data_IF_355377121579
#
_entry.id   IF_355377121579
#
_cell.length_a   1.000
_cell.length_b   1.000
_cell.length_c   1.000
_cell.angle_alpha   90.00
_cell.angle_beta   90.00
_cell.angle_gamma   90.00
#
_symmetry.space_group_name_H-M   'P 1'
#
loop_
_entity.id
_entity.type
_entity.pdbx_description
1 polymer ?
#
# COMPACT_ATOMS: atom_id res chain seq x y z
N UNK A 1 30.09 11.29 -14.17
CA UNK A 1 30.17 11.40 -12.61
C UNK A 1 28.31 11.05 -12.64
N UNK A 2 28.07 10.26 -11.22
CA UNK A 2 26.67 9.51 -11.40
C UNK A 2 26.30 8.50 -11.74
N UNK A 3 27.29 8.03 -13.19
CA UNK A 3 26.68 6.52 -13.59
C UNK A 3 26.30 5.20 -12.26
N UNK A 4 27.79 5.23 -11.50
CA UNK A 4 27.36 4.20 -10.66
C UNK A 4 26.09 4.18 -9.74
N UNK A 5 26.12 5.98 -9.13
CA UNK A 5 24.63 6.14 -8.44
C UNK A 5 23.35 5.75 -9.01
N UNK A 6 23.90 6.29 -10.15
CA UNK A 6 22.52 5.66 -10.81
C UNK A 6 21.72 4.37 -10.92
N UNK A 7 23.15 3.61 -11.57
CA UNK A 7 22.99 1.89 -11.39
C UNK A 7 22.44 1.76 -10.14
N UNK A 8 23.29 2.26 -8.78
CA UNK A 8 22.49 1.11 -7.14
C UNK A 8 21.22 2.06 -7.48
N UNK A 9 21.06 2.97 -7.71
CA UNK A 9 19.15 3.10 -7.62
C UNK A 9 18.30 2.39 -8.71
N UNK A 10 19.03 1.94 -9.23
CA UNK A 10 18.10 0.78 -9.78
C UNK A 10 18.17 -0.97 -9.17
N UNK A 11 18.88 -0.58 -8.24
CA UNK A 11 19.17 -1.88 -7.56
C UNK A 11 18.29 -1.91 -6.09
N UNK A 12 17.62 -3.43 -5.78
CA UNK A 12 16.96 -3.53 -4.53
C UNK A 12 18.01 -2.98 -3.22
N UNK A 13 17.20 -2.11 -2.33
CA UNK A 13 15.70 -2.17 -2.29
C UNK A 13 15.30 -0.53 -3.03
N UNK A 14 15.95 -0.08 -3.21
CA UNK A 14 14.83 1.12 -4.16
C UNK A 14 14.31 0.75 -5.49
N UNK A 15 15.12 0.28 -6.45
CA UNK A 15 14.33 -0.48 -7.64
C UNK A 15 12.79 -0.43 -7.27
N UNK A 16 12.65 -0.82 -5.73
CA UNK A 16 10.95 -1.22 -5.66
C UNK A 16 10.30 -0.21 -5.19
N UNK A 17 10.90 1.04 -5.02
CA UNK A 17 10.17 1.93 -4.32
C UNK A 17 9.32 2.52 -5.41
N UNK A 18 7.89 2.83 -5.58
CA UNK A 18 7.20 3.63 -5.60
C UNK A 18 7.82 5.37 -6.04
N UNK A 19 7.24 5.70 -7.10
CA UNK A 19 7.82 6.67 -7.39
C UNK A 19 6.93 8.26 -7.61
N UNK A 20 7.65 9.15 -7.76
CA UNK A 20 6.13 10.22 -7.87
C UNK A 20 4.87 10.80 -7.18
N UNK A 21 3.93 11.10 -7.30
CA UNK A 21 2.76 10.99 -6.52
C UNK A 21 1.76 9.80 -6.23
N UNK A 22 2.16 9.35 -5.34
CA UNK A 22 1.39 8.11 -4.97
C UNK A 22 0.37 8.21 -4.20
N UNK A 23 -0.84 8.04 -4.74
CA UNK A 23 -2.00 7.83 -3.75
C UNK A 23 -2.08 6.82 -3.15
N UNK A 24 -2.62 7.04 -1.53
CA UNK A 24 -2.91 5.75 -0.68
C UNK A 24 -3.99 5.63 -0.45
N UNK A 25 -4.54 4.59 -0.21
CA UNK A 25 -5.71 4.30 0.23
C UNK A 25 -6.14 2.98 0.93
N UNK A 26 -7.22 3.18 2.15
CA UNK A 26 -7.76 1.82 2.97
C UNK A 26 -8.50 1.52 1.92
N UNK A 27 -8.95 0.04 1.81
CA UNK A 27 -10.53 -0.91 1.37
C UNK A 27 -10.28 -2.54 2.17
N UNK A 28 -11.55 -2.55 2.51
CA UNK A 28 -11.98 -3.87 3.37
C UNK A 28 -12.60 -4.90 3.06
N UNK A 29 -11.42 -5.88 2.12
CA UNK A 29 -12.24 -7.05 1.79
C UNK A 29 -12.55 -7.87 2.39
N UNK A 30 -13.64 -8.97 1.94
CA UNK A 30 -14.55 -10.02 2.68
C UNK A 30 -15.61 -9.93 2.03
N UNK A 31 -15.83 -11.34 2.36
CA UNK A 31 -17.70 -11.55 1.96
C UNK A 31 -18.99 -10.74 2.26
N UNK A 32 -19.95 -10.58 1.95
CA UNK A 32 -21.30 -10.03 2.18
C UNK A 32 -21.68 -10.33 3.35
N UNK A 33 -21.70 -9.63 4.50
CA UNK A 33 -22.60 -9.76 5.27
C UNK A 33 -23.71 -8.45 5.84
N UNK A 34 -24.53 -9.21 6.50
CA UNK A 34 -25.34 -8.07 7.55
C UNK A 34 -24.46 -7.22 8.12
N UNK A 35 -25.14 -6.14 8.46
CA UNK A 35 -24.66 -5.35 10.03
C UNK A 35 -23.48 -3.93 9.07
N UNK A 36 -22.62 -3.66 10.17
CA UNK A 36 -21.49 -2.51 10.07
C UNK A 36 -20.67 -2.84 8.71
N UNK A 37 -20.78 -1.99 8.36
CA UNK A 37 -20.03 -1.33 6.88
C UNK A 37 -18.63 -0.63 7.29
N UNK A 38 -17.29 -1.50 6.34
CA UNK A 38 -16.20 -0.35 6.41
C UNK A 38 -15.23 -0.74 7.61
N UNK A 39 -14.59 -0.08 8.34
CA UNK A 39 -13.62 0.00 9.54
C UNK A 39 -14.24 -0.74 10.56
N UNK A 40 -13.90 -2.13 10.98
CA UNK A 40 -14.27 -3.08 12.19
C UNK A 40 -15.62 -3.48 11.65
N UNK A 41 -15.90 -3.77 10.75
CA UNK A 41 -17.11 -4.93 10.05
C UNK A 41 -16.54 -6.37 10.13
N UNK A 42 -17.25 -7.15 10.79
CA UNK A 42 -16.93 -8.96 10.69
C UNK A 42 -16.37 -9.39 9.50
N UNK A 43 -15.49 -10.54 9.65
CA UNK A 43 -15.51 -10.69 8.37
C UNK A 43 -14.59 -9.86 7.16
N UNK A 44 -14.53 -9.25 7.54
CA UNK A 44 -13.67 -8.08 6.19
C UNK A 44 -11.80 -8.21 6.63
N UNK A 45 -11.20 -8.06 6.11
CA UNK A 45 -9.74 -8.28 6.33
C UNK A 45 -9.04 -6.70 5.34
N UNK A 46 -8.68 -5.54 6.32
CA UNK A 46 -8.10 -4.33 6.12
C UNK A 46 -6.88 -4.75 5.17
N UNK A 47 -7.19 -3.89 4.02
CA UNK A 47 -6.15 -4.05 2.98
C UNK A 47 -5.88 -2.19 2.38
N UNK A 48 -4.00 -2.43 2.80
CA UNK A 48 -3.74 -0.34 1.75
C UNK A 48 -3.21 -0.61 0.99
N UNK A 49 -3.73 0.00 0.05
CA UNK A 49 -3.11 -0.08 -1.33
C UNK A 49 -1.88 1.70 -1.90
N UNK A 50 -1.13 1.06 -2.01
CA UNK A 50 -0.37 2.19 -2.55
C UNK A 50 -0.61 2.27 -4.55
N UNK A 51 -0.99 3.66 -4.85
CA UNK A 51 -0.79 3.58 -6.22
C UNK A 51 0.01 5.01 -6.73
N UNK A 52 1.02 4.89 -7.64
CA UNK A 52 1.51 5.79 -8.29
C UNK A 52 0.83 5.82 -9.43
N UNK A 53 0.25 6.98 -9.75
CA UNK A 53 -0.19 7.96 -10.77
C UNK A 53 0.00 7.09 -11.88
N UNK A 54 -0.98 6.65 -12.95
CA UNK A 54 -0.25 6.00 -14.36
C UNK A 54 0.75 4.92 -14.16
N UNK A 55 0.79 4.17 -12.89
CA UNK A 55 2.30 3.54 -12.38
C UNK A 55 1.65 2.08 -12.18
N UNK A 56 2.70 1.71 -10.85
CA UNK A 56 2.37 0.15 -10.13
C UNK A 56 1.41 0.70 -8.91
N UNK A 57 1.12 -0.55 -8.76
CA UNK A 57 -0.04 -0.48 -7.36
C UNK A 57 0.77 -1.67 -6.74
N UNK A 58 0.62 -1.13 -5.84
CA UNK A 58 1.43 -2.39 -4.22
C UNK A 58 0.32 -2.20 -3.38
N UNK A 59 -0.36 -3.52 -3.04
CA UNK A 59 -1.19 -3.90 -1.90
C UNK A 59 -1.02 -4.50 -0.77
N UNK A 60 -1.13 -4.34 0.05
CA UNK A 60 -0.72 -5.00 1.73
C UNK A 60 -2.02 -5.44 2.41
N UNK A 61 -2.21 -6.87 2.53
CA UNK A 61 -3.47 -7.13 4.17
C UNK A 61 -2.72 -6.90 5.08
N UNK A 62 -3.44 -5.84 6.06
CA UNK A 62 -3.10 -5.95 7.46
C UNK A 62 -3.82 -6.31 8.40
N UNK A 63 -3.80 -6.67 9.60
CA UNK A 63 -4.40 -6.78 10.90
C UNK A 63 -4.92 -5.96 11.34
N UNK A 64 -4.58 -4.52 10.99
CA UNK A 64 -5.32 -3.35 12.02
C UNK A 64 -4.85 -2.15 10.85
N UNK A 65 -5.88 -1.51 10.62
CA UNK A 65 -5.12 0.09 10.04
C UNK A 65 -5.58 0.97 11.03
N UNK A 66 -4.15 1.74 11.56
CA UNK A 66 -4.28 2.64 12.68
C UNK A 66 -3.41 3.63 12.10
N UNK A 67 -3.27 4.80 12.59
CA UNK A 67 -2.20 6.31 11.95
C UNK A 67 -1.24 5.29 12.89
N UNK A 68 -0.83 4.49 13.56
CA UNK A 68 0.48 3.59 14.11
C UNK A 68 0.89 2.47 13.40
N UNK A 69 -0.12 2.21 12.82
CA UNK A 69 0.14 0.57 11.84
C UNK A 69 0.81 1.23 10.53
N UNK A 70 0.31 2.44 9.99
CA UNK A 70 0.57 2.61 8.64
C UNK A 70 2.37 3.93 8.55
N UNK A 71 3.25 3.73 9.90
CA UNK A 71 3.94 4.48 9.81
C UNK A 71 5.10 3.93 8.99
N UNK A 72 5.96 4.47 8.45
CA UNK A 72 6.99 3.89 7.46
C UNK A 72 8.06 3.43 8.10
#
# INVERSE_FOLDING_TARGET
MCHRIREAMTQEPLANLLKGNVEVDETYVGEKHKGKRGRGAEGKTPVVALVEREGKLRAKSMQRLTSTTLKA
#
